data_IF_779713225831
#
_entry.id   IF_779713225831
#
_cell.length_a   1.000
_cell.length_b   1.000
_cell.length_c   1.000
_cell.angle_alpha   90.00
_cell.angle_beta   90.00
_cell.angle_gamma   90.00
#
_symmetry.space_group_name_H-M   'P 1'
#
loop_
_entity.id
_entity.type
_entity.pdbx_description
1 polymer ?
#
# COMPACT_ATOMS: atom_id res chain seq x y z
N UNK A 1 11.86 13.52 -5.48
CA UNK A 1 11.45 12.32 -4.99
C UNK A 1 11.43 12.66 -3.17
N UNK A 2 10.44 12.81 -2.66
CA UNK A 2 9.92 13.50 -1.06
C UNK A 2 10.34 12.38 0.00
N UNK A 3 10.92 11.11 -0.63
CA UNK A 3 11.32 10.71 0.22
C UNK A 3 12.73 11.00 0.47
N UNK A 4 12.96 10.43 1.94
CA UNK A 4 15.32 10.27 1.98
C UNK A 4 15.35 9.02 1.93
N UNK A 5 14.87 8.23 2.68
CA UNK A 5 14.97 6.73 2.69
C UNK A 5 14.22 6.05 3.35
N UNK A 6 14.81 4.27 2.89
CA UNK A 6 14.25 3.57 3.36
C UNK A 6 15.06 2.05 4.44
N UNK A 7 14.45 2.38 5.74
CA UNK A 7 15.72 1.67 7.35
C UNK A 7 14.50 0.92 7.95
N UNK A 8 15.07 -0.31 7.77
CA UNK A 8 14.20 -1.04 8.83
C UNK A 8 13.36 -1.12 8.62
N UNK A 9 12.67 -1.51 7.26
CA UNK A 9 11.43 -2.00 6.40
C UNK A 9 10.62 -0.56 6.30
N UNK A 10 10.45 0.79 7.26
CA UNK A 10 9.72 1.82 7.00
C UNK A 10 10.59 2.79 6.17
N UNK A 11 9.48 3.45 5.38
CA UNK A 11 9.84 4.78 4.45
C UNK A 11 10.18 6.25 5.06
N UNK A 12 11.27 6.66 5.25
CA UNK A 12 11.57 8.11 5.88
C UNK A 12 10.99 9.31 4.92
N UNK A 13 10.21 10.19 5.12
CA UNK A 13 10.21 11.35 4.48
C UNK A 13 11.26 12.16 4.42
N UNK A 14 11.71 13.45 3.40
CA UNK A 14 12.82 14.24 3.59
C UNK A 14 11.92 15.50 4.82
N UNK A 15 10.90 15.17 5.55
CA UNK A 15 10.13 15.89 6.51
C UNK A 15 10.37 14.96 7.82
N UNK A 16 10.81 13.66 7.33
CA UNK A 16 11.25 12.78 8.49
C UNK A 16 9.97 12.18 9.19
N UNK A 17 8.57 12.26 8.60
CA UNK A 17 7.97 11.52 8.91
C UNK A 17 8.46 10.00 8.61
N UNK A 18 7.95 9.15 9.61
CA UNK A 18 8.02 7.66 9.21
C UNK A 18 7.05 6.99 8.89
N UNK A 19 6.43 5.78 7.95
CA UNK A 19 6.02 5.28 7.33
C UNK A 19 6.22 4.11 7.69
N UNK A 20 4.82 2.80 8.01
CA UNK A 20 5.26 1.60 7.96
C UNK A 20 4.12 1.30 6.77
N UNK A 21 4.75 -0.08 6.02
CA UNK A 21 3.66 0.30 4.98
C UNK A 21 3.34 -1.59 4.53
N UNK A 22 2.02 -2.02 4.78
CA UNK A 22 1.22 -3.15 5.16
C UNK A 22 1.03 -3.50 3.07
N UNK A 23 0.56 -4.87 3.10
CA UNK A 23 -0.34 -5.36 1.98
C UNK A 23 -1.52 -6.35 2.85
N UNK A 24 -2.69 -4.98 2.43
CA UNK A 24 -3.94 -6.39 3.23
C UNK A 24 -4.93 -7.25 2.28
N UNK A 25 -5.19 -8.10 2.41
CA UNK A 25 -5.52 -9.52 1.74
C UNK A 25 -6.98 -8.85 2.69
N UNK A 26 -8.01 -8.77 2.00
CA UNK A 26 -9.41 -8.64 2.19
C UNK A 26 -10.34 -9.80 1.65
N UNK A 27 -11.76 -10.30 2.24
CA UNK A 27 -12.41 -10.95 1.95
C UNK A 27 -12.71 -10.82 0.67
N UNK A 28 -13.22 -11.82 -0.38
CA UNK A 28 -14.04 -11.57 -1.57
C UNK A 28 -15.47 -10.79 -1.63
N UNK A 29 -16.05 -9.92 -2.24
CA UNK A 29 -16.95 -9.17 -2.60
C UNK A 29 -18.17 -10.53 -1.92
N UNK A 30 -19.03 -9.80 -1.56
CA UNK A 30 -20.50 -10.65 -1.00
C UNK A 30 -20.06 -11.62 -0.08
N UNK A 31 -19.17 -12.32 0.10
CA UNK A 31 -18.74 -13.62 0.63
C UNK A 31 -18.71 -13.30 2.29
N UNK A 32 -19.17 -12.25 2.96
CA UNK A 32 -19.47 -12.24 4.68
C UNK A 32 -19.94 -12.13 4.74
N UNK A 33 -20.67 -12.85 5.94
CA UNK A 33 -21.98 -12.57 7.16
C UNK A 33 -22.22 -11.37 7.65
N UNK A 34 -23.30 -10.71 8.00
CA UNK A 34 -23.07 -9.83 9.18
C UNK A 34 -22.42 -9.51 10.10
N UNK A 35 -22.20 -10.78 10.92
CA UNK A 35 -21.54 -10.78 12.12
C UNK A 35 -20.13 -11.09 11.72
N UNK A 36 -19.29 -11.39 10.74
CA UNK A 36 -18.02 -11.30 10.64
C UNK A 36 -17.94 -9.38 9.94
N UNK A 37 -18.98 -8.73 9.08
CA UNK A 37 -18.83 -7.57 8.86
C UNK A 37 -18.85 -6.79 10.40
N UNK A 38 -19.26 -6.74 11.34
CA UNK A 38 -19.52 -6.27 12.74
C UNK A 38 -17.94 -6.49 13.11
N UNK A 39 -17.29 -7.56 12.94
CA UNK A 39 -16.46 -7.97 13.64
C UNK A 39 -15.30 -6.99 12.86
N UNK A 40 -14.97 -7.38 11.47
CA UNK A 40 -14.12 -6.83 10.90
C UNK A 40 -14.05 -4.97 11.21
N UNK A 41 -15.26 -4.47 11.33
CA UNK A 41 -15.56 -3.35 11.96
C UNK A 41 -15.10 -2.88 13.08
N UNK A 42 -15.43 -4.27 14.23
CA UNK A 42 -14.73 -3.36 15.50
C UNK A 42 -13.72 -3.84 15.39
N UNK A 43 -12.83 -4.45 14.59
CA UNK A 43 -11.40 -4.62 14.70
C UNK A 43 -10.69 -3.33 14.42
N UNK A 44 -10.83 -2.95 13.08
CA UNK A 44 -10.44 -1.61 12.61
C UNK A 44 -10.20 -0.29 13.62
N UNK A 45 -11.75 -0.33 14.07
CA UNK A 45 -12.17 0.60 15.01
C UNK A 45 -11.24 0.49 16.55
N UNK A 46 -10.83 -0.82 16.87
CA UNK A 46 -10.32 -0.99 18.22
C UNK A 46 -8.89 -0.92 17.55
N UNK A 47 -7.83 -1.52 16.43
CA UNK A 47 -7.09 -1.18 16.15
C UNK A 47 -6.22 0.36 16.15
N UNK A 48 -6.98 0.97 15.10
CA UNK A 48 -7.05 2.48 15.21
C UNK A 48 -6.65 3.29 16.32
N UNK A 49 -7.66 2.45 17.41
CA UNK A 49 -7.62 3.42 18.80
C UNK A 49 -6.32 3.23 19.21
N UNK A 50 -5.60 2.03 18.94
CA UNK A 50 -3.83 1.69 19.84
C UNK A 50 -3.21 2.96 18.86
N UNK A 51 -2.93 3.66 18.20
CA UNK A 51 -2.20 4.19 17.54
C UNK A 51 -1.87 5.83 18.23
N UNK A 52 -1.07 6.00 18.10
CA UNK A 52 -0.65 7.79 18.98
C UNK A 52 -1.58 8.42 18.36
N UNK A 53 -1.17 9.60 19.07
CA UNK A 53 -1.68 11.20 18.16
C UNK A 53 -0.96 11.00 17.03
N UNK A 54 -1.12 12.36 16.25
CA UNK A 54 -0.51 12.62 15.12
C UNK A 54 0.21 11.30 14.15
N UNK A 55 -0.79 10.02 14.20
CA UNK A 55 -0.79 9.20 13.34
C UNK A 55 -1.68 9.09 12.19
N UNK A 56 -1.88 9.36 10.81
CA UNK A 56 -1.96 8.93 9.60
C UNK A 56 -2.27 7.83 9.26
N UNK A 57 -3.65 7.39 8.89
CA UNK A 57 -3.88 5.81 8.23
C UNK A 57 -4.18 5.99 6.96
N UNK A 58 -3.84 5.58 6.04
CA UNK A 58 -3.69 5.85 4.69
C UNK A 58 -4.06 4.50 3.88
N UNK A 59 -5.16 3.84 3.58
CA UNK A 59 -5.95 2.81 2.90
C UNK A 59 -5.75 3.26 1.61
N UNK A 60 -5.08 2.45 0.43
CA UNK A 60 -5.06 2.83 -1.22
C UNK A 60 -5.45 1.46 -1.43
N UNK A 61 -6.62 1.62 -2.24
CA UNK A 61 -7.48 0.60 -3.26
C UNK A 61 -6.55 0.90 -4.62
N UNK A 62 -5.80 -0.03 -5.05
CA UNK A 62 -5.45 0.05 -6.51
C UNK A 62 -6.04 -1.03 -7.42
N UNK A 63 -6.20 -0.63 -8.77
CA UNK A 63 -7.27 -1.43 -9.41
C UNK A 63 -6.74 -1.06 -11.16
N UNK A 64 -6.25 -2.17 -11.65
CA UNK A 64 -5.26 -2.64 -12.83
C UNK A 64 -6.26 -3.25 -13.80
N UNK A 65 -6.77 -3.15 -14.45
CA UNK A 65 -7.65 -3.52 -15.59
C UNK A 65 -6.17 -5.10 -16.34
N UNK A 66 -6.59 -6.26 -16.01
CA UNK A 66 -6.03 -7.01 -16.60
C UNK A 66 -6.95 -8.01 -17.12
N UNK A 67 -5.99 -8.93 -17.97
CA UNK A 67 -6.89 -10.45 -18.77
C UNK A 67 -6.54 -11.31 -17.74
N UNK A 68 -7.61 -12.35 -17.71
CA UNK A 68 -7.39 -13.53 -16.88
C UNK A 68 -6.66 -14.65 -18.29
N UNK A 69 -5.54 -14.72 -17.68
CA UNK A 69 -4.75 -15.90 -18.48
C UNK A 69 -4.86 -17.37 -18.02
N UNK A 70 -5.31 -18.18 -18.17
CA UNK A 70 -5.97 -19.53 -17.59
C UNK A 70 -4.24 -20.37 -17.28
N UNK A 71 -3.90 -20.75 -15.91
CA UNK A 71 -2.97 -22.19 -15.82
C UNK A 71 -3.08 -23.01 -16.74
N UNK A 72 -3.00 -23.11 -17.92
CA UNK A 72 -2.90 -24.57 -18.93
C UNK A 72 -1.94 -25.25 -18.52
N UNK A 73 -1.20 -25.37 -17.68
CA UNK A 73 0.19 -26.11 -17.38
C UNK A 73 -0.25 -27.09 -16.43
N UNK A 74 -1.26 -27.32 -15.60
CA UNK A 74 -1.47 -28.01 -14.27
C UNK A 74 -1.99 -29.65 -14.87
N UNK A 75 -1.19 -30.28 -14.82
CA UNK A 75 -1.67 -31.57 -15.04
C UNK A 75 -2.14 -32.11 -14.12
N UNK A 76 -3.73 -32.35 -13.60
CA UNK A 76 -4.67 -32.86 -13.02
C UNK A 76 -5.93 -32.11 -13.09
N UNK A 77 -6.13 -31.19 -13.50
CA UNK A 77 -7.36 -30.39 -13.12
C UNK A 77 -8.46 -30.65 -13.58
N UNK A 78 -9.63 -30.46 -12.65
CA UNK A 78 -10.60 -31.63 -12.95
C UNK A 78 -11.38 -30.67 -14.30
N UNK A 79 -12.13 -31.36 -14.42
CA UNK A 79 -13.57 -30.96 -15.68
C UNK A 79 -13.79 -29.65 -15.44
N UNK A 80 -14.38 -29.42 -14.21
CA UNK A 80 -14.82 -28.14 -13.65
C UNK A 80 -14.02 -26.99 -13.77
N UNK A 81 -12.81 -27.18 -13.17
CA UNK A 81 -11.67 -26.17 -13.53
C UNK A 81 -11.49 -26.07 -15.06
N UNK A 82 -11.62 -26.77 -15.88
CA UNK A 82 -11.22 -26.90 -17.46
C UNK A 82 -12.16 -25.92 -18.10
N UNK A 83 -13.84 -26.30 -17.58
CA UNK A 83 -14.98 -25.47 -18.24
C UNK A 83 -14.80 -24.21 -17.89
N UNK A 84 -14.11 -24.07 -16.69
CA UNK A 84 -13.76 -22.29 -16.03
C UNK A 84 -12.98 -21.87 -16.72
N UNK A 85 -11.84 -22.14 -16.56
CA UNK A 85 -10.54 -21.82 -16.95
C UNK A 85 -10.87 -21.08 -19.24
N UNK A 86 -11.87 -22.36 -19.40
CA UNK A 86 -12.23 -22.01 -21.18
C UNK A 86 -13.16 -20.64 -20.59
N UNK A 87 -13.96 -20.67 -20.20
CA UNK A 87 -15.68 -19.84 -19.88
C UNK A 87 -15.00 -18.44 -19.52
N UNK A 88 -13.22 -17.98 -19.18
CA UNK A 88 -12.43 -16.71 -18.02
C UNK A 88 -11.92 -16.55 -19.07
N UNK A 89 -11.43 -17.73 -19.97
CA UNK A 89 -10.29 -17.14 -20.81
C UNK A 89 -10.15 -15.83 -21.64
N UNK A 90 -9.29 -15.16 -21.29
CA UNK A 90 -9.09 -13.55 -21.92
C UNK A 90 -10.17 -12.59 -21.61
N UNK A 91 -11.26 -12.84 -20.88
CA UNK A 91 -12.26 -12.04 -19.78
C UNK A 91 -11.27 -11.00 -19.24
N UNK A 92 -11.63 -9.68 -19.24
CA UNK A 92 -11.27 -8.58 -18.68
C UNK A 92 -11.54 -8.15 -17.52
N UNK A 93 -10.53 -8.12 -16.32
CA UNK A 93 -11.08 -8.22 -14.98
C UNK A 93 -10.86 -6.76 -14.04
N UNK A 94 -10.90 -6.57 -13.07
CA UNK A 94 -10.23 -5.22 -12.33
C UNK A 94 -9.20 -6.23 -11.38
N UNK A 95 -7.78 -6.49 -11.42
CA UNK A 95 -6.87 -6.94 -10.14
C UNK A 95 -7.30 -5.79 -9.07
N UNK A 96 -7.14 -5.78 -8.22
CA UNK A 96 -7.50 -5.68 -6.99
C UNK A 96 -6.40 -5.67 -6.13
N UNK A 97 -5.68 -4.47 -5.41
CA UNK A 97 -4.61 -4.81 -4.51
C UNK A 97 -4.63 -3.93 -3.90
N UNK A 98 -4.19 -4.49 -2.48
CA UNK A 98 -4.49 -3.12 -1.11
C UNK A 98 -3.33 -3.07 -0.32
N UNK A 99 -3.42 -2.02 -0.15
CA UNK A 99 -1.94 -1.30 0.54
C UNK A 99 -3.08 -0.33 1.50
N UNK A 100 -1.65 -0.61 3.14
CA UNK A 100 -1.95 0.16 4.38
C UNK A 100 -0.59 1.13 4.65
N UNK A 101 -0.74 2.44 4.76
CA UNK A 101 0.50 3.14 5.31
C UNK A 101 -0.19 3.66 6.76
N UNK A 102 0.33 3.48 7.41
CA UNK A 102 0.64 4.08 9.01
C UNK A 102 1.85 4.85 9.43
N UNK A 103 1.65 6.70 8.85
CA UNK A 103 2.93 7.63 9.02
C UNK A 103 2.53 8.04 9.89
N UNK A 104 4.00 8.26 11.29
CA UNK A 104 3.52 9.06 12.41
C UNK A 104 4.43 10.22 12.21
N UNK A 105 3.64 11.59 12.13
CA UNK A 105 3.69 13.06 11.60
C UNK A 105 3.93 13.27 12.70
N UNK A 106 3.98 15.01 12.91
CA UNK A 106 4.35 15.59 13.64
C UNK A 106 2.88 17.19 13.81
N UNK A 107 2.91 17.64 14.95
CA UNK A 107 1.26 18.67 14.93
C UNK A 107 1.53 19.64 13.88
N UNK A 108 3.06 20.17 14.16
CA UNK A 108 3.30 21.47 13.17
C UNK A 108 2.98 21.12 11.79
N UNK A 109 3.30 19.93 11.44
CA UNK A 109 3.16 19.58 9.69
C UNK A 109 1.89 19.59 9.16
N UNK A 110 0.78 18.97 10.90
CA UNK A 110 -0.41 18.79 10.50
C UNK A 110 -1.56 20.27 10.22
N UNK A 111 -1.02 21.21 10.52
CA UNK A 111 -0.74 22.70 10.46
C UNK A 111 -0.82 23.24 9.18
N UNK A 112 0.51 22.63 8.43
CA UNK A 112 0.71 23.05 7.02
C UNK A 112 -0.08 22.88 5.54
N UNK A 113 -0.30 23.63 4.67
CA UNK A 113 -1.04 23.11 3.41
C UNK A 113 0.08 23.04 2.19
N UNK A 114 -0.29 22.21 1.60
CA UNK A 114 0.00 21.16 0.28
C UNK A 114 0.80 21.90 -0.27
N UNK A 115 0.63 23.51 -0.26
CA UNK A 115 1.87 24.35 -0.89
C UNK A 115 3.03 24.41 -0.59
N UNK A 116 3.31 24.27 0.98
CA UNK A 116 4.83 24.36 1.45
C UNK A 116 5.43 23.43 0.63
N UNK A 117 6.32 23.61 -0.39
CA UNK A 117 7.41 22.78 -0.59
C UNK A 117 8.74 22.63 0.09
N UNK A 118 8.65 21.33 0.68
CA UNK A 118 10.50 20.82 1.07
C UNK A 118 11.57 21.89 0.70
N UNK A 119 11.37 21.85 -0.96
CA UNK A 119 12.96 22.30 -1.13
C UNK A 119 13.54 23.91 -1.14
N UNK A 120 12.79 24.67 0.01
CA UNK A 120 12.68 26.12 0.42
C UNK A 120 13.10 26.12 1.68
N UNK A 121 13.94 25.08 2.10
CA UNK A 121 14.34 24.82 3.67
C UNK A 121 15.43 24.64 3.45
N UNK A 122 16.22 25.76 4.65
CA UNK A 122 17.67 25.71 4.43
C UNK A 122 17.99 24.73 6.09
N UNK A 123 17.49 23.55 6.61
CA UNK A 123 17.07 22.94 7.50
C UNK A 123 16.62 21.79 7.04
N UNK A 124 16.98 20.50 7.17
CA UNK A 124 16.64 19.27 6.84
C UNK A 124 15.96 18.23 7.42
N UNK A 125 15.96 18.51 9.17
CA UNK A 125 15.52 17.91 10.00
C UNK A 125 14.21 18.45 10.97
N UNK A 126 13.37 18.11 11.25
CA UNK A 126 12.44 18.59 12.53
C UNK A 126 12.90 18.26 13.46
N UNK A 127 13.19 18.59 14.55
CA UNK A 127 13.96 18.27 15.75
C UNK A 127 13.01 17.07 16.24
N UNK A 128 11.81 16.96 16.57
CA UNK A 128 10.63 15.79 16.96
C UNK A 128 11.69 14.78 16.71
N UNK A 129 11.85 14.43 15.22
CA UNK A 129 12.03 12.99 14.94
C UNK A 129 13.68 12.89 15.91
N UNK A 130 13.92 13.26 16.55
CA UNK A 130 15.20 12.88 17.65
C UNK A 130 14.61 12.54 18.96
N UNK A 131 13.53 12.41 18.82
CA UNK A 131 12.78 11.50 20.18
C UNK A 131 12.58 10.18 19.80
N UNK A 132 13.83 9.58 19.83
CA UNK A 132 13.52 7.80 20.10
C UNK A 132 12.75 7.43 20.63
N UNK A 133 12.16 7.29 22.12
CA UNK A 133 11.11 7.03 22.62
C UNK A 133 10.02 6.99 21.81
N UNK A 134 9.65 8.00 20.93
CA UNK A 134 8.69 8.64 20.17
C UNK A 134 8.13 7.23 19.33
N UNK A 135 9.89 7.00 18.11
CA UNK A 135 9.58 5.87 17.33
C UNK A 135 9.74 4.83 17.95
N UNK A 136 9.84 4.29 18.77
CA UNK A 136 9.98 3.28 19.62
C UNK A 136 8.17 2.83 19.81
N UNK A 137 7.45 3.65 20.64
CA UNK A 137 6.20 3.56 20.60
C UNK A 137 5.05 3.47 19.88
N UNK A 138 5.51 4.45 18.69
CA UNK A 138 4.83 4.17 17.15
C UNK A 138 4.67 2.66 16.75
N UNK A 139 6.40 2.23 16.50
CA UNK A 139 6.57 0.85 16.43
C UNK A 139 5.86 -0.37 16.99
N UNK A 140 5.75 -0.12 18.51
CA UNK A 140 4.62 -1.14 19.45
C UNK A 140 3.83 -0.95 18.79
N UNK A 141 2.98 0.44 18.53
CA UNK A 141 1.56 0.45 18.53
C UNK A 141 1.18 0.10 16.82
N UNK A 142 2.01 -0.02 16.36
CA UNK A 142 1.84 -0.70 15.04
C UNK A 142 2.22 -2.14 14.90
N UNK A 143 2.54 -3.01 15.77
CA UNK A 143 2.94 -4.57 15.84
C UNK A 143 1.65 -4.50 16.55
N UNK A 144 1.03 -3.70 17.28
CA UNK A 144 -0.44 -4.06 17.89
C UNK A 144 -1.65 -4.13 16.84
N UNK A 145 -1.61 -2.72 16.50
CA UNK A 145 -2.64 -2.77 15.40
C UNK A 145 -2.22 -3.66 13.93
N UNK A 146 -0.98 -4.17 13.51
CA UNK A 146 -1.57 -5.33 12.86
C UNK A 146 -2.12 -6.99 13.48
N UNK A 147 -1.62 -7.16 14.91
CA UNK A 147 -1.86 -8.40 15.47
C UNK A 147 -3.66 -8.15 15.54
N UNK A 148 -3.95 -6.89 15.99
CA UNK A 148 -5.57 -6.78 16.47
C UNK A 148 -6.50 -7.19 14.77
N UNK A 149 -6.09 -6.80 13.88
CA UNK A 149 -6.48 -6.79 12.50
C UNK A 149 -5.75 -8.47 12.14
N UNK A 150 -5.32 -9.29 12.02
CA UNK A 150 -4.99 -10.66 12.01
C UNK A 150 -5.69 -11.20 12.85
N UNK A 151 -5.94 -11.02 14.04
CA UNK A 151 -7.15 -12.17 14.67
C UNK A 151 -8.31 -12.43 14.41
N UNK A 152 -8.93 -11.37 13.34
CA UNK A 152 -10.49 -11.76 13.02
C UNK A 152 -10.44 -12.25 12.09
N UNK A 153 -9.49 -13.58 11.21
CA UNK A 153 -9.21 -14.08 10.29
C UNK A 153 -9.73 -13.52 9.30
N UNK A 154 -10.71 -12.46 8.79
CA UNK A 154 -10.77 -12.17 7.65
C UNK A 154 -9.96 -11.17 7.27
N UNK A 155 -9.58 -10.69 7.44
CA UNK A 155 -8.72 -9.67 7.41
C UNK A 155 -6.95 -9.90 7.32
N UNK A 156 -6.06 -9.80 6.63
CA UNK A 156 -4.59 -10.29 7.09
C UNK A 156 -4.11 -8.97 6.34
N UNK A 157 -2.82 -8.29 7.26
CA UNK A 157 -1.96 -7.58 7.08
C UNK A 157 -0.50 -7.87 6.90
N UNK A 158 0.01 -7.90 6.18
CA UNK A 158 1.36 -8.33 5.80
C UNK A 158 2.21 -7.31 5.80
N UNK A 159 3.19 -6.73 7.00
CA UNK A 159 4.14 -6.12 6.87
C UNK A 159 5.20 -6.25 6.14
N UNK A 160 5.13 -5.04 4.76
CA UNK A 160 6.01 -4.79 3.58
C UNK A 160 7.45 -4.58 4.44
N UNK A 161 8.33 -5.45 3.65
CA UNK A 161 9.66 -5.26 3.68
C UNK A 161 10.27 -4.09 2.46
N UNK A 162 11.62 -4.23 3.27
CA UNK A 162 12.34 -3.20 2.25
C UNK A 162 12.61 -3.69 0.51
N UNK A 163 12.51 -4.82 0.30
CA UNK A 163 12.38 -5.38 -0.73
C UNK A 163 11.56 -5.15 -1.57
N UNK A 164 9.84 -5.61 -0.67
CA UNK A 164 8.81 -5.20 -1.25
C UNK A 164 8.42 -3.27 -2.01
N UNK A 165 9.34 -2.96 -0.75
CA UNK A 165 9.25 -1.31 -1.36
C UNK A 165 10.11 -0.96 -2.04
N UNK A 166 11.25 -1.23 -2.70
CA UNK A 166 12.22 -1.11 -3.57
C UNK A 166 12.35 -1.61 -4.74
N UNK A 167 11.78 -2.75 -4.34
CA UNK A 167 12.36 -3.91 -5.15
C UNK A 167 13.54 -4.73 -5.22
N UNK A 168 13.49 -5.82 -5.84
CA UNK A 168 14.99 -6.29 -6.22
C UNK A 168 15.71 -6.09 -7.44
N UNK A 169 16.44 -6.55 -7.90
CA UNK A 169 17.02 -6.47 -9.35
C UNK A 169 16.00 -7.83 -10.26
N UNK A 170 15.08 -8.18 -9.73
CA UNK A 170 14.33 -9.42 -10.73
C UNK A 170 12.66 -8.83 -10.72
N UNK A 171 12.55 -8.26 -9.20
CA UNK A 171 11.01 -7.72 -9.13
C UNK A 171 10.84 -6.35 -8.91
N UNK A 172 9.88 -5.54 -8.91
CA UNK A 172 9.62 -4.23 -9.04
C UNK A 172 8.87 -3.76 -7.78
N UNK A 173 9.61 -2.89 -6.64
CA UNK A 173 8.98 -2.33 -5.53
C UNK A 173 7.88 -2.05 -5.87
N UNK A 174 6.56 -1.73 -4.52
CA UNK A 174 5.80 -0.58 -4.46
C UNK A 174 6.43 0.61 -4.66
N UNK A 175 7.37 1.11 -4.95
CA UNK A 175 7.63 2.47 -5.17
C UNK A 175 8.04 2.47 -6.89
N UNK A 176 8.48 1.27 -7.11
CA UNK A 176 8.56 1.14 -9.43
C UNK A 176 7.06 0.97 -9.44
N UNK A 177 5.89 0.62 -8.68
CA UNK A 177 4.71 0.76 -9.49
C UNK A 177 4.02 1.94 -9.78
N UNK A 178 4.27 3.30 -8.40
CA UNK A 178 3.60 4.34 -9.10
C UNK A 178 4.75 4.99 -10.03
N UNK A 179 5.76 4.85 -10.84
CA UNK A 179 6.49 5.31 -11.47
C UNK A 179 6.30 4.15 -12.96
N UNK A 180 5.34 3.06 -13.17
CA UNK A 180 4.83 2.49 -14.22
C UNK A 180 3.19 2.09 -14.43
N UNK A 181 2.86 1.93 -13.61
CA UNK A 181 0.91 1.98 -13.03
C UNK A 181 1.40 1.17 -13.71
N UNK A 182 1.99 0.14 -13.46
CA UNK A 182 1.77 -1.76 -13.93
C UNK A 182 2.81 -2.46 -12.27
N UNK A 183 1.75 -3.66 -12.15
CA UNK A 183 2.34 -4.50 -11.42
C UNK A 183 3.46 -5.50 -11.99
N UNK A 184 3.58 -5.47 -12.73
CA UNK A 184 4.58 -6.52 -13.57
C UNK A 184 5.80 -5.82 -14.35
N UNK A 185 7.10 -5.73 -14.07
CA UNK A 185 8.16 -5.67 -14.59
C UNK A 185 8.94 -4.15 -13.65
N UNK A 186 10.75 -4.70 -13.49
CA UNK A 186 11.35 -3.64 -13.27
C UNK A 186 11.04 -1.97 -13.58
N UNK A 187 11.15 -1.04 -13.03
CA UNK A 187 11.02 0.20 -13.78
C UNK A 187 11.68 0.89 -15.07
N UNK A 188 10.67 0.19 -15.65
CA UNK A 188 10.76 0.83 -17.50
C UNK A 188 10.73 2.64 -17.04
N UNK A 189 12.20 3.07 -17.74
CA UNK A 189 11.83 4.47 -17.88
C UNK A 189 11.27 4.98 -18.83
N UNK A 190 9.67 4.82 -18.05
CA UNK A 190 8.66 5.78 -18.61
C UNK A 190 8.30 7.15 -18.62
N UNK A 191 8.17 7.61 -19.79
CA UNK A 191 8.16 8.95 -19.51
C UNK A 191 6.35 9.71 -18.79
N UNK A 192 6.82 9.95 -17.46
CA UNK A 192 5.29 10.78 -17.22
C UNK A 192 4.57 12.10 -17.55
N UNK A 193 3.60 12.13 -18.52
CA UNK A 193 3.23 12.76 -18.51
C UNK A 193 1.84 13.81 -17.58
N UNK A 194 2.06 14.56 -16.73
CA UNK A 194 1.29 15.30 -16.03
C UNK A 194 0.43 16.06 -17.20
N UNK A 195 -1.05 15.73 -17.17
CA UNK A 195 -2.00 16.89 -17.94
C UNK A 195 -3.35 17.60 -16.96
N UNK A 196 -3.69 18.48 -17.15
CA UNK A 196 -5.26 18.77 -16.40
C UNK A 196 -5.87 17.41 -16.51
N UNK A 197 -6.46 17.10 -17.12
CA UNK A 197 -7.52 15.74 -17.44
C UNK A 197 -7.05 14.43 -17.37
N UNK A 198 -5.24 14.18 -17.63
CA UNK A 198 -4.69 13.17 -17.85
C UNK A 198 -3.66 12.87 -17.35
N UNK A 199 -3.31 12.02 -16.70
CA UNK A 199 -1.91 11.68 -16.30
C UNK A 199 -1.49 9.92 -16.69
N UNK A 200 -0.43 10.03 -17.36
CA UNK A 200 0.10 9.20 -18.20
C UNK A 200 1.57 8.49 -17.62
N UNK A 201 1.86 7.30 -17.61
CA UNK A 201 3.07 6.89 -17.55
C UNK A 201 3.02 5.58 -18.74
N UNK A 202 4.27 6.10 -19.91
CA UNK A 202 3.96 5.42 -20.98
C UNK A 202 2.97 5.16 -21.61
N UNK A 203 2.52 4.18 -21.99
CA UNK A 203 1.18 3.82 -22.37
C UNK A 203 0.17 3.83 -21.23
N UNK A 204 0.58 3.56 -19.99
CA UNK A 204 -0.03 3.51 -19.19
C UNK A 204 -0.85 4.55 -18.58
N UNK A 205 -2.58 4.69 -18.78
CA UNK A 205 -3.31 5.87 -18.27
C UNK A 205 -4.08 5.79 -16.60
N UNK A 206 -4.02 6.66 -16.19
CA UNK A 206 -4.54 6.72 -14.86
C UNK A 206 -6.13 7.28 -15.24
N UNK A 207 -7.21 6.63 -14.53
CA UNK A 207 -8.22 7.14 -14.75
C UNK A 207 -8.90 7.53 -13.40
N UNK A 208 -9.22 8.78 -13.32
CA UNK A 208 -9.43 9.38 -12.10
C UNK A 208 -11.06 9.55 -11.92
#
# INVERSE_FOLDING_TARGET
FPLLSIEQGCMVSKDADITVAFRVELPELFTVTSAEYEAMHSAWHKAIKVLPNYTIVHKQDWFIKERYQPKMAESGLSFLSRASNRHFNERPFLHHSVYLFLTKTNKQRMQRQSNFSSLCRGHLLPKEITDKEEVVKFMEAVDQFERIINDTEQIRLTSMKEEDLVGTAEKGGLLDRYFSLSEEGHASLEDIRLGADLVRIGDNRLCL
#
